data_IF_989259604924
#
_entry.id   IF_989259604924
#
_cell.length_a   1.000
_cell.length_b   1.000
_cell.length_c   1.000
_cell.angle_alpha   90.00
_cell.angle_beta   90.00
_cell.angle_gamma   90.00
#
_symmetry.space_group_name_H-M   'P 1'
#
loop_
_entity.id
_entity.type
_entity.pdbx_description
1 polymer ?
#
# COMPACT_ATOMS: atom_id res chain seq x y z
N UNK A 1 14.59 -16.14 -4.99
CA UNK A 1 13.07 -16.37 -4.52
C UNK A 1 12.24 -15.32 -4.60
N UNK A 2 11.72 -15.86 -5.47
CA UNK A 2 10.16 -14.60 -5.92
C UNK A 2 9.33 -14.20 -4.91
N UNK A 3 9.29 -13.97 -4.10
CA UNK A 3 8.11 -13.40 -3.68
C UNK A 3 6.98 -12.60 -4.32
N UNK A 4 6.13 -13.60 -4.18
CA UNK A 4 4.60 -12.94 -4.71
C UNK A 4 4.17 -12.04 -4.36
N UNK A 5 4.13 -10.55 -4.47
CA UNK A 5 3.09 -9.55 -4.19
C UNK A 5 1.77 -10.05 -4.26
N UNK A 6 1.10 -9.71 -3.35
CA UNK A 6 -0.27 -9.73 -3.51
C UNK A 6 -0.68 -8.63 -3.99
N UNK A 7 -1.19 -8.19 -4.86
CA UNK A 7 -1.56 -6.72 -5.49
C UNK A 7 -2.66 -6.72 -4.76
N UNK A 8 -3.08 -5.76 -3.36
CA UNK A 8 -4.46 -5.39 -3.33
C UNK A 8 -4.60 -3.80 -4.00
N UNK A 9 -5.72 -4.17 -4.58
CA UNK A 9 -5.87 -2.76 -5.72
C UNK A 9 -7.30 -2.17 -4.53
N UNK A 10 -6.95 -1.45 -4.36
CA UNK A 10 -7.67 -0.38 -3.96
C UNK A 10 -8.40 0.56 -5.25
N UNK A 11 -9.82 0.11 -5.58
CA UNK A 11 -10.49 0.40 -6.71
C UNK A 11 -11.75 1.43 -5.66
N UNK A 12 -11.14 2.88 -6.29
CA UNK A 12 -12.30 3.45 -5.78
C UNK A 12 -13.84 3.32 -6.88
N UNK A 13 -14.69 2.75 -5.83
CA UNK A 13 -15.88 2.58 -6.49
C UNK A 13 -16.96 3.40 -6.15
N UNK A 14 -17.15 4.24 -7.16
CA UNK A 14 -18.76 4.97 -6.85
C UNK A 14 -19.85 4.14 -7.23
N UNK A 15 -20.87 3.98 -6.05
CA UNK A 15 -21.51 2.97 -5.76
C UNK A 15 -22.92 4.23 -6.04
N UNK A 16 -23.62 3.66 -7.46
CA UNK A 16 -24.67 4.53 -7.66
C UNK A 16 -26.07 3.90 -6.70
N UNK A 17 -26.67 4.59 -5.95
CA UNK A 17 -27.63 3.81 -4.95
C UNK A 17 -28.77 3.61 -6.06
N UNK A 18 -28.81 1.65 -5.81
CA UNK A 18 -30.36 1.65 -5.99
C UNK A 18 -31.26 1.77 -5.12
N UNK A 19 -32.50 2.79 -5.31
CA UNK A 19 -33.47 2.76 -4.19
C UNK A 19 -34.50 1.26 -4.32
N UNK A 20 -34.26 0.43 -3.25
CA UNK A 20 -35.22 -0.39 -3.37
C UNK A 20 -36.72 -0.13 -3.39
N UNK A 21 -37.09 -0.51 -3.98
CA UNK A 21 -38.85 -0.34 -3.72
C UNK A 21 -39.66 -1.28 -2.55
N UNK A 22 -40.79 -1.15 -2.04
CA UNK A 22 -41.48 -1.77 -1.13
C UNK A 22 -41.81 -3.22 -1.54
N UNK A 23 -41.36 -4.37 -1.73
CA UNK A 23 -41.72 -5.29 -2.22
C UNK A 23 -42.67 -5.95 -1.01
N UNK A 24 -44.24 -6.88 -1.22
CA UNK A 24 -45.32 -7.16 -0.10
C UNK A 24 -44.30 -8.13 0.87
N UNK A 25 -44.97 -7.91 2.07
CA UNK A 25 -44.23 -9.24 2.87
C UNK A 25 -45.34 -10.47 2.50
N UNK A 26 -43.67 -11.35 1.94
CA UNK A 26 -44.46 -12.58 2.18
C UNK A 26 -43.93 -13.77 3.22
N UNK A 27 -44.88 -14.14 3.73
CA UNK A 27 -45.14 -15.03 4.89
C UNK A 27 -43.38 -15.27 5.43
N UNK A 28 -42.81 -15.26 6.39
CA UNK A 28 -41.09 -15.43 6.54
C UNK A 28 -41.70 -16.81 5.96
N UNK A 29 -40.04 -17.47 5.62
CA UNK A 29 -39.69 -19.07 5.89
C UNK A 29 -39.59 -19.28 7.11
N UNK A 30 -40.37 -20.42 7.67
CA UNK A 30 -39.93 -21.07 8.88
C UNK A 30 -38.33 -20.61 9.48
N UNK A 31 -37.87 -20.69 10.39
CA UNK A 31 -37.07 -20.34 11.05
C UNK A 31 -36.35 -21.81 10.90
N UNK A 32 -35.25 -22.10 10.14
CA UNK A 32 -34.41 -22.83 9.45
C UNK A 32 -33.60 -22.99 11.00
N UNK A 33 -33.19 -23.84 11.77
CA UNK A 33 -32.62 -24.89 12.86
C UNK A 33 -31.08 -24.17 12.24
N UNK A 34 -30.25 -23.22 12.55
CA UNK A 34 -28.71 -23.08 11.87
C UNK A 34 -28.02 -24.03 12.38
N UNK A 35 -26.65 -24.39 11.52
CA UNK A 35 -26.27 -25.36 11.64
C UNK A 35 -25.35 -24.85 12.69
N UNK A 36 -24.76 -25.74 13.11
CA UNK A 36 -23.62 -25.44 14.27
C UNK A 36 -22.47 -26.39 13.64
N UNK A 37 -21.18 -25.28 12.63
CA UNK A 37 -20.12 -25.86 11.98
C UNK A 37 -18.83 -26.16 13.11
N UNK A 38 -18.49 -27.36 12.81
CA UNK A 38 -17.67 -28.01 14.11
C UNK A 38 -16.38 -27.41 13.69
N UNK A 39 -15.92 -26.79 13.43
CA UNK A 39 -14.41 -26.32 12.96
C UNK A 39 -13.00 -26.75 13.44
N UNK A 40 -12.41 -27.30 13.22
CA UNK A 40 -10.90 -28.08 13.69
C UNK A 40 -9.85 -27.23 14.06
N UNK A 41 -9.62 -26.38 12.49
CA UNK A 41 -8.98 -25.59 12.73
C UNK A 41 -9.05 -23.93 12.75
N UNK A 42 -8.10 -23.06 12.99
CA UNK A 42 -8.28 -21.67 13.38
C UNK A 42 -6.85 -21.31 12.70
N UNK A 43 -6.94 -20.19 11.85
CA UNK A 43 -5.90 -19.51 12.04
C UNK A 43 -5.99 -17.88 11.91
N UNK A 44 -5.54 -17.12 12.58
CA UNK A 44 -5.71 -15.61 12.56
C UNK A 44 -4.22 -14.35 12.04
N UNK A 45 -4.31 -14.39 11.03
CA UNK A 45 -3.52 -13.17 10.58
C UNK A 45 -3.98 -11.98 11.05
N UNK A 46 -2.81 -11.05 11.26
CA UNK A 46 -3.20 -9.58 11.58
C UNK A 46 -2.32 -9.15 10.41
N UNK A 47 -3.22 -8.12 9.86
CA UNK A 47 -2.73 -7.57 8.64
C UNK A 47 -2.44 -5.91 9.12
N UNK A 48 -2.56 -5.60 9.85
CA UNK A 48 -2.22 -3.82 10.65
C UNK A 48 -2.86 -3.04 10.14
N UNK A 49 -2.56 -1.95 9.79
CA UNK A 49 -3.64 -0.67 9.41
C UNK A 49 -3.60 -0.62 7.98
N UNK A 50 -4.05 -1.68 7.18
CA UNK A 50 -4.02 -1.98 5.80
C UNK A 50 -4.65 -1.15 5.12
N UNK A 51 -5.47 -0.28 5.69
CA UNK A 51 -6.53 0.51 4.77
C UNK A 51 -6.29 1.99 5.63
N UNK A 52 -4.96 2.06 6.26
CA UNK A 52 -5.01 3.76 6.48
C UNK A 52 -5.98 4.49 7.73
N UNK A 53 -6.56 3.57 7.95
CA UNK A 53 -7.58 3.86 9.34
C UNK A 53 -6.77 3.87 10.58
N UNK A 54 -6.59 4.67 11.25
CA UNK A 54 -6.40 4.96 12.25
C UNK A 54 -7.24 4.88 13.71
N UNK A 55 -8.43 4.20 13.20
CA UNK A 55 -9.25 4.09 14.49
C UNK A 55 -9.53 2.16 14.35
N UNK A 56 -8.81 1.58 13.56
CA UNK A 56 -8.67 0.06 13.38
C UNK A 56 -8.15 -0.48 12.46
N UNK A 57 -7.77 -1.71 13.43
CA UNK A 57 -6.76 -2.72 12.20
C UNK A 57 -7.66 -3.40 12.18
N UNK A 58 -7.06 -4.25 10.33
CA UNK A 58 -7.70 -5.46 10.12
C UNK A 58 -7.00 -6.89 10.49
N UNK A 59 -7.83 -7.72 10.50
CA UNK A 59 -7.77 -8.82 11.23
C UNK A 59 -8.39 -9.99 10.02
N UNK A 60 -7.75 -10.97 9.33
CA UNK A 60 -8.46 -12.22 8.91
C UNK A 60 -8.46 -13.44 9.76
N UNK A 61 -9.93 -13.46 10.05
CA UNK A 61 -9.82 -15.17 10.69
C UNK A 61 -10.32 -16.26 9.79
N UNK A 62 -9.52 -17.24 9.79
CA UNK A 62 -10.28 -18.55 9.02
C UNK A 62 -10.34 -19.61 9.30
N UNK A 63 -11.77 -20.31 9.60
CA UNK A 63 -12.09 -21.29 10.01
C UNK A 63 -12.36 -22.21 9.63
N UNK A 64 -11.81 -23.85 9.60
CA UNK A 64 -12.34 -24.70 8.76
C UNK A 64 -11.74 -25.99 9.34
N UNK A 65 -12.80 -27.11 8.62
CA UNK A 65 -12.53 -28.52 8.43
C UNK A 65 -12.63 -29.23 7.09
N UNK A 66 -11.90 -30.56 7.89
CA UNK A 66 -11.38 -31.87 6.62
C UNK A 66 -10.70 -31.04 5.44
N UNK A 67 -10.37 -29.90 5.17
CA UNK A 67 -9.67 -29.08 4.60
C UNK A 67 -7.82 -29.18 4.55
N UNK A 68 -7.06 -29.44 3.74
CA UNK A 68 -5.29 -29.26 3.96
C UNK A 68 -5.20 -27.71 3.58
N UNK A 69 -4.26 -27.57 4.34
CA UNK A 69 -3.73 -26.25 3.99
C UNK A 69 -2.26 -26.38 3.71
N UNK A 70 -1.88 -25.37 2.61
CA UNK A 70 -0.54 -25.74 1.96
C UNK A 70 0.43 -24.99 2.67
N UNK A 71 1.54 -24.48 2.34
CA UNK A 71 2.87 -23.71 3.06
C UNK A 71 2.46 -22.35 2.95
N UNK A 72 1.86 -21.36 2.20
CA UNK A 72 0.77 -20.53 1.62
C UNK A 72 -0.48 -20.23 2.46
N UNK A 73 -0.76 -21.06 2.63
CA UNK A 73 -1.79 -20.75 4.08
C UNK A 73 -3.60 -21.04 2.65
N UNK A 74 -3.28 -21.73 1.58
CA UNK A 74 -4.23 -21.77 1.03
C UNK A 74 -4.67 -23.39 1.14
N UNK A 75 -6.60 -23.30 1.38
CA UNK A 75 -7.17 -24.32 2.10
C UNK A 75 -7.22 -25.24 0.19
N UNK A 76 -7.18 -26.71 0.60
CA UNK A 76 -7.70 -27.27 -0.28
C UNK A 76 -8.06 -28.81 -0.32
N UNK A 77 -8.85 -29.22 -0.80
CA UNK A 77 -9.86 -30.79 -0.08
C UNK A 77 -10.96 -30.01 -0.30
N UNK A 78 -11.80 -31.32 0.23
CA UNK A 78 -13.43 -31.35 0.24
C UNK A 78 -13.53 -30.94 1.93
N UNK A 79 -13.93 -29.95 2.24
CA UNK A 79 -14.71 -29.48 3.43
C UNK A 79 -15.28 -27.94 3.00
N UNK A 80 -15.65 -26.95 4.59
CA UNK A 80 -15.82 -26.01 4.75
C UNK A 80 -14.86 -25.23 5.67
N UNK A 81 -15.24 -24.11 5.03
CA UNK A 81 -14.11 -22.74 5.36
C UNK A 81 -15.35 -21.90 5.91
N UNK A 82 -14.83 -20.90 6.64
CA UNK A 82 -15.51 -19.43 6.89
C UNK A 82 -14.26 -18.42 7.21
N UNK A 83 -14.08 -17.66 6.23
CA UNK A 83 -13.52 -16.42 5.99
C UNK A 83 -14.32 -15.10 7.00
N UNK A 84 -12.92 -14.37 7.79
CA UNK A 84 -14.09 -13.19 8.37
C UNK A 84 -13.14 -12.09 8.29
N UNK A 85 -13.30 -10.87 7.82
CA UNK A 85 -12.26 -10.11 7.21
C UNK A 85 -12.76 -8.37 8.67
N UNK A 86 -11.57 -9.03 9.89
CA UNK A 86 -11.96 -8.09 11.09
C UNK A 86 -11.96 -6.81 10.84
N UNK A 87 -12.64 -5.68 11.70
CA UNK A 87 -11.57 -4.03 11.57
C UNK A 87 -11.72 -4.11 13.28
N UNK A 88 -10.57 -4.64 14.01
CA UNK A 88 -10.28 -4.66 15.27
C UNK A 88 -10.17 -3.38 16.33
N UNK A 89 -9.95 -3.04 17.19
CA UNK A 89 -9.72 -1.76 17.92
C UNK A 89 -8.08 -1.41 17.57
N UNK A 90 -7.87 -0.70 17.01
CA UNK A 90 -6.47 -0.31 16.35
C UNK A 90 -5.54 -0.10 18.16
N UNK A 91 -4.39 -1.24 17.32
CA UNK A 91 -3.09 -1.18 17.99
C UNK A 91 -2.25 -0.69 17.38
N UNK A 92 -2.17 0.75 18.86
CA UNK A 92 -0.98 1.95 18.31
C UNK A 92 1.01 1.07 18.50
N UNK A 93 0.90 -0.07 18.64
CA UNK A 93 2.20 -0.74 18.20
C UNK A 93 2.17 -1.58 17.18
N UNK A 94 1.57 -1.77 16.86
CA UNK A 94 1.48 -2.61 15.19
C UNK A 94 1.94 -3.62 14.86
N UNK A 95 1.97 -4.34 16.42
CA UNK A 95 2.63 -5.52 16.72
C UNK A 95 1.47 -6.60 16.56
N UNK A 96 1.83 -8.15 16.40
CA UNK A 96 0.79 -9.29 16.78
C UNK A 96 0.74 -9.34 17.82
N UNK A 97 -0.43 -8.87 18.42
CA UNK A 97 -1.07 -8.77 19.45
C UNK A 97 -2.51 -9.00 19.69
N UNK A 98 -3.20 -9.93 19.38
CA UNK A 98 -4.06 -10.86 19.22
C UNK A 98 -5.44 -10.20 20.82
N UNK A 99 -5.12 -9.89 21.43
CA UNK A 99 -5.42 -9.29 22.63
C UNK A 99 -6.40 -8.10 22.00
N UNK A 100 -6.32 -7.64 21.06
CA UNK A 100 -6.84 -6.73 20.56
C UNK A 100 -8.15 -7.07 19.90
N UNK A 101 -7.83 -8.22 19.45
CA UNK A 101 -9.27 -8.95 18.65
C UNK A 101 -10.22 -9.28 20.00
N UNK A 102 -10.51 -8.64 21.00
CA UNK A 102 -11.06 -8.99 22.13
C UNK A 102 -12.35 -7.99 21.76
N UNK A 103 -13.69 -8.82 21.51
CA UNK A 103 -14.89 -7.77 20.93
C UNK A 103 -16.12 -8.49 20.48
N UNK A 104 -17.40 -7.63 20.49
CA UNK A 104 -18.06 -7.62 19.76
C UNK A 104 -18.33 -7.31 18.40
N UNK A 105 -18.20 -8.05 17.36
CA UNK A 105 -18.85 -7.75 15.76
C UNK A 105 -19.86 -7.93 15.43
N UNK A 106 -20.16 -6.68 14.41
CA UNK A 106 -21.58 -6.63 13.62
C UNK A 106 -21.03 -6.36 12.24
N UNK A 107 -21.89 -6.65 10.69
CA UNK A 107 -21.23 -6.46 9.70
C UNK A 107 -21.55 -4.66 9.50
N UNK A 108 -20.28 -4.30 9.05
CA UNK A 108 -20.22 -2.93 8.38
C UNK A 108 -21.53 -2.29 7.81
N UNK A 109 -22.05 -1.18 8.25
CA UNK A 109 -23.32 -0.42 7.52
C UNK A 109 -23.08 0.09 6.34
N UNK A 110 -21.86 0.94 6.11
CA UNK A 110 -22.10 1.66 5.27
C UNK A 110 -20.27 1.17 4.04
N UNK A 111 -19.36 1.07 3.63
CA UNK A 111 -18.60 0.80 2.61
C UNK A 111 -18.15 1.60 2.19
N UNK A 112 -16.65 1.66 3.49
CA UNK A 112 -15.72 2.54 3.68
C UNK A 112 -15.60 3.28 5.00
N UNK A 113 -16.71 2.97 5.92
CA UNK A 113 -16.56 3.03 7.44
C UNK A 113 -15.59 1.74 7.80
N UNK A 114 -14.40 1.78 7.96
CA UNK A 114 -13.81 0.56 8.79
C UNK A 114 -13.66 0.91 10.17
N UNK A 115 -14.48 1.27 10.67
CA UNK A 115 -15.03 1.18 12.19
C UNK A 115 -14.44 0.04 13.07
N UNK A 116 -13.90 0.20 14.35
CA UNK A 116 -13.67 -0.87 15.11
C UNK A 116 -14.96 -1.87 15.86
N UNK A 117 -14.81 -2.76 16.08
CA UNK A 117 -15.87 -4.05 15.97
C UNK A 117 -16.35 -4.20 14.94
N UNK A 118 -16.32 -4.23 13.47
CA UNK A 118 -17.18 -4.09 12.50
C UNK A 118 -16.38 -5.89 11.77
N UNK A 119 -17.60 -5.90 10.99
CA UNK A 119 -16.76 -6.88 10.17
C UNK A 119 -16.90 -7.15 8.54
N UNK A 120 -16.08 -6.60 7.22
CA UNK A 120 -15.94 -6.31 6.75
C UNK A 120 -17.51 -7.54 5.67
N UNK A 121 -18.39 -7.36 5.18
CA UNK A 121 -19.35 -7.98 4.43
C UNK A 121 -18.35 -8.78 3.25
N UNK A 122 -18.80 -9.82 2.45
CA UNK A 122 -18.27 -10.98 1.76
C UNK A 122 -18.68 -9.91 0.53
N UNK A 123 -18.15 -10.02 -0.77
CA UNK A 123 -18.14 -9.70 -1.67
C UNK A 123 -17.17 -10.04 -2.66
N UNK A 124 -17.93 -10.12 -4.04
CA UNK A 124 -17.68 -10.92 -5.19
C UNK A 124 -16.54 -9.71 -6.19
N UNK A 125 -15.75 -9.76 -6.73
CA UNK A 125 -14.56 -8.80 -7.75
C UNK A 125 -14.24 -9.96 -8.91
N UNK A 126 -14.05 -9.11 -10.25
CA UNK A 126 -13.68 -9.73 -11.50
C UNK A 126 -12.66 -9.11 -11.53
N UNK A 127 -11.45 -9.48 -11.58
CA UNK A 127 -10.13 -9.27 -11.68
C UNK A 127 -9.76 -9.38 -13.40
N UNK A 128 -8.67 -8.75 -13.97
CA UNK A 128 -8.04 -9.47 -15.54
C UNK A 128 -7.20 -10.55 -15.47
N UNK A 129 -7.54 -11.50 -15.65
CA UNK A 129 -6.49 -12.79 -16.02
C UNK A 129 -6.20 -13.34 -17.21
N UNK A 130 -4.91 -14.32 -17.59
CA UNK A 130 -4.75 -14.93 -19.06
C UNK A 130 -6.02 -15.38 -19.35
N UNK A 131 -6.37 -15.13 -20.86
CA UNK A 131 -7.44 -16.31 -20.79
C UNK A 131 -8.85 -15.35 -20.59
N UNK A 132 -9.02 -14.18 -19.90
CA UNK A 132 -10.73 -14.11 -19.43
C UNK A 132 -10.18 -13.26 -18.52
N UNK A 133 -11.93 -13.47 -17.63
CA UNK A 133 -11.71 -12.47 -15.86
C UNK A 133 -11.70 -13.70 -14.80
N UNK A 134 -10.87 -13.35 -13.75
CA UNK A 134 -11.05 -14.54 -12.43
C UNK A 134 -12.00 -13.79 -11.47
N UNK A 135 -13.07 -14.72 -11.07
CA UNK A 135 -13.49 -14.26 -10.25
C UNK A 135 -13.31 -14.50 -8.78
N UNK A 136 -13.48 -13.36 -7.89
CA UNK A 136 -12.71 -13.45 -6.76
C UNK A 136 -13.58 -13.25 -5.75
N UNK A 137 -13.50 -13.72 -4.59
CA UNK A 137 -14.42 -13.92 -3.63
C UNK A 137 -13.46 -13.10 -2.21
N UNK A 138 -14.05 -11.93 -1.63
CA UNK A 138 -13.07 -11.02 -0.49
C UNK A 138 -14.04 -10.76 0.58
N UNK A 139 -13.56 -9.73 1.97
CA UNK A 139 -14.65 -9.88 2.93
C UNK A 139 -14.62 -11.01 3.44
N UNK A 140 -16.02 -11.20 4.26
CA UNK A 140 -16.48 -12.41 5.02
C UNK A 140 -17.37 -12.90 4.08
N UNK A 141 -17.03 -14.63 4.03
CA UNK A 141 -17.66 -15.39 3.28
C UNK A 141 -17.66 -16.50 3.96
N UNK A 142 -18.60 -17.63 3.43
CA UNK A 142 -18.34 -19.65 3.93
C UNK A 142 -18.43 -19.98 2.65
N UNK A 143 -17.09 -20.67 2.65
CA UNK A 143 -16.98 -21.47 1.27
C UNK A 143 -16.98 -23.46 1.89
N UNK A 144 -17.75 -23.89 0.90
CA UNK A 144 -17.73 -25.67 0.94
C UNK A 144 -17.30 -25.93 -0.33
N UNK A 145 -16.34 -27.05 -0.41
CA UNK A 145 -16.16 -27.76 -1.31
C UNK A 145 -16.46 -29.36 -1.16
N UNK A 146 -17.44 -29.46 -2.02
CA UNK A 146 -17.55 -31.20 -1.99
C UNK A 146 -16.33 -32.35 -2.42
N UNK A 147 -16.72 -33.41 -2.03
CA UNK A 147 -15.50 -34.55 -2.56
C UNK A 147 -15.49 -34.40 -3.69
N UNK A 148 -16.00 -34.55 -4.79
CA UNK A 148 -16.48 -34.99 -5.88
C UNK A 148 -16.55 -33.57 -6.75
N UNK A 149 -16.24 -32.09 -6.72
CA UNK A 149 -16.53 -30.84 -6.97
C UNK A 149 -15.28 -30.57 -7.25
N UNK A 150 -15.31 -29.53 -7.97
CA UNK A 150 -14.34 -28.68 -8.58
C UNK A 150 -14.51 -26.86 -8.21
N UNK A 151 -15.86 -27.17 -7.99
CA UNK A 151 -16.21 -25.13 -7.85
C UNK A 151 -16.39 -25.30 -6.40
N UNK A 152 -16.12 -24.31 -5.75
CA UNK A 152 -16.48 -23.94 -3.99
C UNK A 152 -17.75 -23.10 -4.53
N UNK A 153 -18.91 -24.08 -3.31
CA UNK A 153 -19.99 -22.85 -3.03
C UNK A 153 -19.82 -21.77 -2.05
N UNK A 154 -19.46 -20.49 -2.50
CA UNK A 154 -19.33 -19.74 -1.20
C UNK A 154 -20.66 -19.03 -1.22
N UNK A 155 -20.72 -18.29 -0.12
CA UNK A 155 -21.85 -17.39 0.72
C UNK A 155 -21.40 -16.35 0.76
N UNK A 156 -21.79 -15.23 0.40
CA UNK A 156 -21.31 -13.79 0.65
C UNK A 156 -22.00 -13.43 2.29
N UNK A 157 -21.61 -13.27 3.45
CA UNK A 157 -21.83 -13.24 4.74
C UNK A 157 -21.66 -11.46 4.97
N UNK A 158 -23.17 -11.03 5.11
CA UNK A 158 -23.52 -9.52 5.23
C UNK A 158 -24.41 -9.45 6.70
N UNK A 159 -24.95 -10.45 7.74
CA UNK A 159 -25.86 -10.18 8.54
C UNK A 159 -24.90 -11.42 9.12
N UNK A 160 -25.08 -11.11 11.16
CA UNK A 160 -24.57 -11.80 12.07
C UNK A 160 -23.87 -10.74 13.29
N UNK A 161 -23.70 -11.62 14.46
CA UNK A 161 -22.88 -10.92 15.61
C UNK A 161 -21.76 -12.36 15.90
N UNK A 162 -20.81 -11.88 16.05
CA UNK A 162 -19.50 -12.42 16.09
C UNK A 162 -18.94 -11.79 17.56
N UNK A 163 -18.96 -12.60 18.69
CA UNK A 163 -18.17 -12.31 19.84
C UNK A 163 -16.73 -12.39 20.28
N UNK A 164 -15.55 -12.58 20.72
CA UNK A 164 -14.29 -12.93 20.40
C UNK A 164 -14.26 -12.48 21.82
N UNK A 165 -13.61 -13.62 22.26
CA UNK A 165 -12.86 -13.55 24.04
C UNK A 165 -11.42 -14.13 24.03
N UNK A 166 -10.43 -13.49 24.79
CA UNK A 166 -9.28 -13.87 24.71
C UNK A 166 -9.59 -14.76 26.16
N UNK A 167 -9.29 -15.91 26.03
CA UNK A 167 -9.37 -16.70 27.78
C UNK A 167 -7.52 -16.80 28.10
N UNK A 168 -7.68 -17.58 29.35
CA UNK A 168 -6.34 -18.12 30.13
C UNK A 168 -5.84 -18.70 28.68
N UNK A 169 -4.19 -18.87 28.86
CA UNK A 169 -2.89 -19.59 27.77
C UNK A 169 -3.14 -19.31 26.86
N UNK A 170 -3.38 -18.14 26.29
CA UNK A 170 -3.28 -18.22 24.89
C UNK A 170 -4.59 -18.41 23.92
N UNK A 171 -5.72 -19.04 24.72
CA UNK A 171 -6.95 -19.72 24.01
C UNK A 171 -7.88 -18.09 23.49
N UNK A 172 -8.53 -18.77 22.43
CA UNK A 172 -9.05 -17.77 22.04
C UNK A 172 -10.60 -18.53 21.31
N UNK A 173 -11.81 -17.59 22.11
CA UNK A 173 -13.07 -18.24 21.72
C UNK A 173 -13.66 -16.83 20.86
N UNK A 174 -14.51 -17.91 19.86
CA UNK A 174 -15.16 -17.36 19.00
C UNK A 174 -16.40 -18.00 19.08
N UNK A 175 -17.43 -17.01 19.06
CA UNK A 175 -19.22 -17.13 19.36
C UNK A 175 -19.70 -16.04 18.54
N UNK A 176 -20.85 -16.79 18.18
CA UNK A 176 -22.12 -16.08 17.67
C UNK A 176 -22.62 -16.69 16.33
N UNK A 177 -23.39 -15.83 15.21
CA UNK A 177 -23.65 -16.57 14.13
C UNK A 177 -23.72 -15.95 13.04
N UNK A 178 -23.39 -16.17 12.34
CA UNK A 178 -23.57 -15.54 10.45
C UNK A 178 -24.34 -15.83 9.91
N UNK A 179 -24.95 -15.03 8.66
CA UNK A 179 -25.87 -15.11 7.93
C UNK A 179 -25.19 -14.11 6.23
N UNK A 180 -25.51 -15.23 5.40
CA UNK A 180 -25.36 -14.78 4.29
C UNK A 180 -26.11 -14.50 3.06
N UNK A 181 -25.98 -13.92 1.86
CA UNK A 181 -27.11 -13.73 0.70
C UNK A 181 -27.60 -14.93 0.70
N UNK A 182 -27.33 -16.36 0.77
CA UNK A 182 -27.69 -17.32 0.98
C UNK A 182 -29.20 -17.77 2.14
N UNK A 183 -29.29 -16.89 2.77
CA UNK A 183 -30.07 -16.82 4.07
C UNK A 183 -29.70 -17.95 4.87
N UNK A 184 -28.53 -18.41 4.77
CA UNK A 184 -27.93 -19.78 5.56
C UNK A 184 -27.33 -19.33 6.95
N UNK A 185 -27.96 -19.59 8.27
CA UNK A 185 -27.88 -19.38 9.67
C UNK A 185 -26.39 -20.28 9.83
N UNK A 186 -25.24 -19.56 10.25
CA UNK A 186 -24.44 -20.53 10.97
C UNK A 186 -24.04 -20.35 12.29
N UNK A 187 -23.83 -20.68 12.91
CA UNK A 187 -23.10 -20.85 14.26
C UNK A 187 -21.56 -21.82 14.66
N UNK A 188 -21.44 -20.21 15.44
CA UNK A 188 -19.73 -20.44 15.93
C UNK A 188 -19.74 -20.48 16.60
N UNK A 189 -19.00 -21.83 17.71
CA UNK A 189 -18.81 -21.75 18.88
C UNK A 189 -17.77 -22.72 18.67
N UNK A 190 -16.56 -21.85 18.73
CA UNK A 190 -15.03 -22.51 18.87
C UNK A 190 -14.36 -21.88 20.09
N UNK A 191 -13.11 -22.83 20.57
CA UNK A 191 -12.20 -22.63 21.58
C UNK A 191 -11.00 -23.47 21.46
N UNK A 192 -9.98 -22.71 21.24
CA UNK A 192 -8.59 -23.40 20.98
C UNK A 192 -7.55 -22.16 21.41
N UNK A 193 -6.01 -22.74 20.80
CA UNK A 193 -5.08 -21.70 20.49
C UNK A 193 -5.27 -21.67 19.28
N UNK A 194 -5.21 -20.20 18.41
CA UNK A 194 -5.38 -20.35 17.14
C UNK A 194 -3.84 -20.52 16.54
N UNK A 195 -3.73 -20.67 14.93
CA UNK A 195 -2.21 -20.57 14.32
C UNK A 195 -2.29 -19.26 14.39
N UNK A 196 -1.25 -18.55 14.64
CA UNK A 196 -1.22 -16.68 14.21
C UNK A 196 -0.12 -16.73 13.44
N UNK A 197 -0.41 -15.64 12.67
CA UNK A 197 0.45 -15.27 11.10
C UNK A 197 0.41 -13.73 11.08
N UNK A 198 1.91 -12.91 11.35
CA UNK A 198 1.84 -11.64 11.03
C UNK A 198 2.32 -11.39 9.34
N UNK A 199 1.36 -10.72 8.95
CA UNK A 199 1.26 -10.27 7.53
C UNK A 199 1.37 -8.89 7.33
N UNK A 200 1.25 -7.92 8.73
CA UNK A 200 0.89 -6.54 8.10
C UNK A 200 2.11 -6.27 7.34
N UNK A 201 1.67 -5.23 6.57
CA UNK A 201 3.08 -4.59 6.12
C UNK A 201 3.93 -3.90 6.67
N UNK A 202 5.45 -4.79 6.31
CA UNK A 202 6.39 -3.80 7.21
C UNK A 202 6.31 -2.56 6.85
N UNK A 203 6.25 -1.81 7.71
CA UNK A 203 6.45 -0.52 7.62
C UNK A 203 7.73 0.21 7.04
N UNK A 204 7.36 -0.07 5.50
CA UNK A 204 9.24 0.61 4.93
C UNK A 204 9.00 1.70 5.12
N UNK A 205 10.12 2.33 5.77
CA UNK A 205 10.21 3.30 6.37
C UNK A 205 10.73 4.51 5.09
N UNK A 206 10.52 5.64 5.04
CA UNK A 206 10.80 6.39 3.71
C UNK A 206 12.06 6.60 3.67
N UNK A 207 13.33 6.56 4.84
CA UNK A 207 14.40 6.66 4.68
C UNK A 207 14.82 5.96 5.45
N UNK A 208 16.03 4.97 5.02
CA UNK A 208 17.14 3.83 5.66
C UNK A 208 18.14 4.59 6.04
N UNK A 209 18.42 5.59 5.72
CA UNK A 209 19.68 6.75 6.33
C UNK A 209 19.81 6.41 8.01
N UNK A 210 21.12 6.32 8.23
CA UNK A 210 21.50 5.75 9.67
C UNK A 210 22.25 7.07 10.10
N UNK A 211 22.65 7.90 9.08
CA UNK A 211 23.86 8.65 9.34
C UNK A 211 24.05 9.87 8.28
N UNK A 212 24.64 11.00 9.04
CA UNK A 212 24.64 12.10 7.56
C UNK A 212 25.45 11.35 6.69
N UNK A 213 25.49 11.74 5.04
CA UNK A 213 25.97 11.76 4.04
C UNK A 213 26.84 12.95 3.73
N UNK A 214 27.91 13.45 3.65
CA UNK A 214 28.35 14.04 3.39
C UNK A 214 29.85 14.18 2.08
N UNK A 215 29.77 15.30 1.21
CA UNK A 215 30.66 15.30 0.30
C UNK A 215 30.09 14.16 -0.76
N UNK A 216 28.99 13.87 -1.05
CA UNK A 216 28.83 12.64 -2.28
C UNK A 216 28.93 13.52 -3.19
N UNK A 217 29.19 12.57 -4.34
CA UNK A 217 29.42 13.22 -5.88
C UNK A 217 29.26 12.42 -6.83
N UNK A 218 28.54 12.89 -7.67
CA UNK A 218 27.86 11.85 -9.19
C UNK A 218 28.64 11.88 -10.23
N UNK A 219 29.34 11.67 -10.59
CA UNK A 219 29.94 11.13 -12.33
C UNK A 219 28.95 11.99 -13.67
N UNK A 220 27.63 11.33 -13.70
CA UNK A 220 27.10 11.65 -14.84
C UNK A 220 25.56 11.73 -14.15
N UNK A 221 24.78 12.60 -15.52
CA UNK A 221 22.94 12.88 -15.13
C UNK A 221 22.13 12.85 -16.65
N UNK A 222 21.01 12.20 -15.96
CA UNK A 222 20.47 12.39 -16.98
C UNK A 222 19.36 13.43 -16.62
N UNK A 223 18.90 14.26 -17.87
CA UNK A 223 17.85 15.54 -17.94
C UNK A 223 16.41 14.40 -18.89
N UNK A 224 15.50 14.55 -18.04
CA UNK A 224 14.23 14.52 -18.62
C UNK A 224 13.10 15.28 -18.79
N UNK A 225 12.42 16.12 -20.01
CA UNK A 225 11.37 17.02 -20.35
C UNK A 225 10.16 16.29 -19.64
N UNK A 226 9.20 16.66 -18.53
CA UNK A 226 8.08 15.55 -18.34
C UNK A 226 6.69 16.71 -18.78
N UNK A 227 7.62 17.32 -19.30
CA UNK A 227 6.65 18.45 -19.81
C UNK A 227 5.51 18.75 -19.14
N UNK A 228 4.60 19.64 -19.58
CA UNK A 228 3.51 20.64 -18.38
C UNK A 228 2.24 19.45 -17.74
N UNK A 229 3.04 18.40 -17.20
CA UNK A 229 2.21 17.77 -16.37
C UNK A 229 1.76 18.31 -15.27
N UNK A 230 2.19 19.25 -15.05
CA UNK A 230 1.19 20.48 -13.73
C UNK A 230 -0.01 21.41 -14.32
N UNK A 231 0.21 21.38 -15.60
CA UNK A 231 -1.28 21.55 -16.52
C UNK A 231 -2.38 21.04 -16.00
N UNK A 232 -3.75 21.54 -15.61
CA UNK A 232 -3.95 22.84 -15.31
C UNK A 232 -3.58 23.58 -13.63
N UNK A 233 -2.99 22.86 -12.85
CA UNK A 233 -2.82 23.23 -11.86
C UNK A 233 -1.72 24.25 -11.72
N UNK A 234 -0.54 24.30 -12.61
CA UNK A 234 0.16 25.40 -12.48
C UNK A 234 0.76 26.09 -14.02
N UNK A 235 -0.13 26.17 -15.20
CA UNK A 235 0.26 27.07 -16.50
C UNK A 235 1.67 27.84 -16.43
N UNK A 236 2.30 28.20 -15.77
CA UNK A 236 3.67 28.78 -15.80
C UNK A 236 4.82 27.94 -15.32
N UNK A 237 4.34 26.72 -15.25
CA UNK A 237 5.80 25.87 -15.18
C UNK A 237 5.59 24.32 -15.97
N UNK A 238 6.98 23.76 -16.33
CA UNK A 238 7.63 22.91 -17.13
C UNK A 238 7.81 21.98 -15.93
N UNK A 239 8.06 20.10 -15.95
CA UNK A 239 8.29 19.14 -14.72
C UNK A 239 9.90 18.95 -15.52
N UNK A 240 10.72 19.06 -14.70
CA UNK A 240 12.15 18.62 -14.85
C UNK A 240 12.46 17.56 -14.14
N UNK A 241 13.08 16.33 -14.58
CA UNK A 241 13.28 15.48 -13.81
C UNK A 241 14.90 15.42 -14.19
N UNK A 242 15.78 15.22 -12.93
CA UNK A 242 17.30 15.11 -12.93
C UNK A 242 17.48 13.95 -12.54
N UNK A 243 18.12 13.27 -12.86
CA UNK A 243 18.94 11.82 -12.02
C UNK A 243 20.19 12.28 -12.25
N UNK A 244 20.94 12.19 -11.04
CA UNK A 244 22.39 12.40 -10.61
C UNK A 244 23.02 10.75 -10.39
N UNK A 245 23.64 10.12 -10.72
CA UNK A 245 23.84 8.62 -10.80
C UNK A 245 25.79 8.29 -10.71
N UNK A 246 26.08 7.23 -9.74
CA UNK A 246 27.56 6.64 -9.91
C UNK A 246 27.63 5.75 -11.58
N UNK A 247 28.99 6.49 -11.95
CA UNK A 247 29.28 5.47 -13.30
C UNK A 247 28.93 3.88 -13.56
N UNK A 248 28.77 3.42 -12.68
CA UNK A 248 28.10 2.49 -13.12
C UNK A 248 27.12 1.92 -13.05
N UNK A 249 25.82 3.02 -12.80
CA UNK A 249 24.80 2.93 -13.17
C UNK A 249 24.35 3.11 -14.90
N UNK A 250 24.02 2.89 -15.25
CA UNK A 250 23.32 3.21 -16.75
C UNK A 250 22.26 3.86 -17.31
N UNK A 251 22.13 5.08 -17.13
CA UNK A 251 21.05 6.50 -17.02
C UNK A 251 20.32 6.58 -18.82
N UNK A 252 20.77 6.02 -19.31
CA UNK A 252 20.74 6.23 -20.66
C UNK A 252 19.08 5.51 -20.89
N UNK A 253 18.42 4.94 -20.56
CA UNK A 253 16.91 4.14 -20.82
C UNK A 253 15.92 4.87 -19.43
N UNK A 254 15.09 4.49 -19.66
CA UNK A 254 13.86 5.27 -18.93
C UNK A 254 13.88 4.29 -17.10
N UNK A 255 14.22 3.79 -17.55
CA UNK A 255 14.98 3.24 -16.20
C UNK A 255 16.29 2.69 -15.85
N UNK A 256 17.10 2.88 -14.54
CA UNK A 256 18.19 2.67 -14.44
C UNK A 256 18.96 1.13 -14.60
N UNK A 257 19.99 0.72 -15.25
CA UNK A 257 20.70 -0.25 -15.03
C UNK A 257 22.07 -0.39 -14.21
N UNK A 258 22.51 -1.77 -14.34
CA UNK A 258 24.08 -1.71 -13.17
C UNK A 258 23.57 -1.21 -11.94
N UNK A 259 24.66 -1.68 -11.10
CA UNK A 259 24.40 -1.07 -9.62
C UNK A 259 24.86 0.30 -9.18
N UNK A 260 24.86 0.69 -8.38
CA UNK A 260 25.16 2.09 -7.53
C UNK A 260 24.24 2.62 -7.05
N UNK A 261 24.85 4.18 -6.91
CA UNK A 261 23.94 4.62 -6.31
C UNK A 261 22.89 6.42 -7.17
N UNK A 262 21.67 6.80 -7.48
CA UNK A 262 21.29 7.97 -7.86
C UNK A 262 21.05 8.59 -6.68
N UNK A 263 20.70 9.85 -6.91
CA UNK A 263 19.90 10.91 -6.96
C UNK A 263 19.08 11.62 -7.69
N UNK A 264 17.61 11.56 -7.40
CA UNK A 264 16.85 12.00 -8.12
C UNK A 264 15.98 13.09 -7.99
N UNK A 265 16.01 14.24 -8.36
CA UNK A 265 15.22 15.77 -7.94
C UNK A 265 14.30 15.63 -9.18
N UNK A 266 13.02 16.57 -8.52
CA UNK A 266 12.08 17.44 -9.48
C UNK A 266 12.12 18.65 -9.10
N UNK A 267 12.52 19.39 -10.46
CA UNK A 267 12.52 20.57 -10.66
C UNK A 267 11.40 21.18 -11.36
N UNK A 268 10.73 22.51 -11.12
CA UNK A 268 10.20 23.47 -11.41
C UNK A 268 11.03 24.43 -12.60
N UNK A 269 10.83 24.42 -13.68
CA UNK A 269 11.14 25.25 -14.32
C UNK A 269 10.46 26.20 -15.40
N UNK A 270 11.09 27.32 -16.06
CA UNK A 270 9.90 28.36 -17.01
C UNK A 270 9.01 27.18 -17.85
N UNK A 271 7.52 27.84 -18.28
CA UNK A 271 7.01 27.00 -19.64
C UNK A 271 8.11 26.85 -20.45
N UNK A 272 8.46 27.98 -20.75
CA UNK A 272 9.74 27.95 -22.09
C UNK A 272 10.91 27.59 -22.33
N UNK A 273 11.07 27.22 -20.83
CA UNK A 273 12.35 26.25 -20.25
C UNK A 273 12.24 24.76 -21.91
N UNK A 274 14.03 25.22 -21.99
CA UNK A 274 13.89 23.93 -23.46
C UNK A 274 15.19 22.74 -23.12
N UNK A 275 14.99 21.51 -22.91
CA UNK A 275 16.62 20.81 -22.51
C UNK A 275 17.49 20.85 -23.08
N UNK A 276 17.81 21.25 -23.78
CA UNK A 276 18.93 21.53 -24.51
C UNK A 276 19.78 22.50 -24.21
N UNK A 277 18.98 23.51 -23.24
CA UNK A 277 19.70 24.93 -22.47
C UNK A 277 19.85 24.44 -21.20
N UNK A 278 20.09 23.20 -21.05
CA UNK A 278 20.39 22.40 -19.41
C UNK A 278 19.67 23.08 -18.23
N UNK A 279 19.91 23.61 -17.21
CA UNK A 279 19.15 23.63 -15.85
C UNK A 279 19.81 25.01 -15.53
N UNK A 280 19.05 26.06 -15.61
CA UNK A 280 19.20 27.43 -15.02
C UNK A 280 20.42 27.45 -14.12
N UNK A 281 20.76 28.45 -14.08
CA UNK A 281 21.70 28.91 -12.77
C UNK A 281 20.81 29.27 -11.83
N UNK A 282 21.06 28.59 -10.52
CA UNK A 282 20.44 29.48 -9.45
C UNK A 282 20.00 28.31 -8.05
N UNK A 283 20.19 28.93 -7.14
CA UNK A 283 19.67 28.42 -5.98
C UNK A 283 17.78 27.74 -6.33
N UNK A 284 17.73 26.67 -5.88
CA UNK A 284 16.22 25.70 -5.92
C UNK A 284 15.70 24.90 -4.67
N UNK A 285 15.02 26.51 -3.63
CA UNK A 285 14.88 25.62 -2.34
C UNK A 285 13.54 24.61 -2.38
N UNK A 286 13.43 23.64 -1.34
CA UNK A 286 12.88 22.50 -1.64
C UNK A 286 11.21 22.91 -1.28
N UNK A 287 10.54 22.93 -2.14
CA UNK A 287 8.97 23.20 -1.68
C UNK A 287 8.85 21.58 -1.04
N UNK A 288 7.89 21.61 0.35
CA UNK A 288 7.75 20.38 1.21
C UNK A 288 6.22 19.63 0.57
N UNK A 289 5.98 18.38 0.65
CA UNK A 289 4.41 17.99 0.32
C UNK A 289 3.93 18.27 1.10
N UNK A 290 2.34 18.56 0.99
CA UNK A 290 1.31 18.24 2.09
C UNK A 290 0.72 17.13 2.67
N UNK A 291 0.52 17.35 3.50
CA UNK A 291 0.04 15.82 4.19
C UNK A 291 -1.16 15.02 3.67
N UNK A 292 -1.62 15.56 2.33
CA UNK A 292 -2.38 14.77 1.62
C UNK A 292 -1.37 13.98 0.55
N UNK A 293 0.34 14.00 0.55
CA UNK A 293 1.31 13.84 -0.59
C UNK A 293 1.21 14.60 -1.94
N UNK A 294 0.31 15.78 -1.84
CA UNK A 294 0.13 16.74 -2.95
C UNK A 294 1.07 18.06 -2.47
N UNK A 295 0.89 18.91 -3.56
CA UNK A 295 2.05 19.91 -3.17
C UNK A 295 0.62 21.53 -3.59
N UNK A 296 0.96 22.18 -2.59
CA UNK A 296 0.25 23.27 -2.72
C UNK A 296 0.61 24.46 -3.70
N UNK A 297 -0.53 24.85 -4.70
CA UNK A 297 -0.35 25.66 -6.17
C UNK A 297 0.41 26.18 -6.16
N UNK A 298 0.02 26.81 -5.35
CA UNK A 298 0.56 28.19 -4.89
C UNK A 298 2.18 28.78 -5.08
N UNK A 299 2.70 27.32 -4.14
CA UNK A 299 3.93 27.58 -3.94
C UNK A 299 4.57 26.75 -5.90
N UNK A 300 3.72 26.12 -6.87
CA UNK A 300 4.22 25.35 -7.95
C UNK A 300 4.72 26.78 -9.14
N UNK A 301 6.08 27.30 -8.80
CA UNK A 301 6.77 27.93 -9.24
C UNK A 301 7.95 27.62 -10.11
N UNK A 302 8.99 28.40 -10.90
CA UNK A 302 10.13 27.78 -11.40
C UNK A 302 10.67 28.62 -10.43
N UNK A 303 12.19 27.45 -10.55
CA UNK A 303 13.48 27.77 -9.54
C UNK A 303 13.16 27.09 -7.94
N UNK A 304 12.21 25.93 -8.08
CA UNK A 304 12.20 25.38 -7.25
C UNK A 304 12.33 23.94 -7.35
N UNK A 305 12.98 23.20 -6.27
CA UNK A 305 12.72 21.65 -6.39
C UNK A 305 11.56 21.18 -5.56
N UNK A 306 10.73 19.97 -5.65
CA UNK A 306 9.55 19.19 -4.91
C UNK A 306 10.66 18.47 -3.73
N UNK A 307 9.56 18.63 -2.54
CA UNK A 307 9.85 16.84 -1.81
C UNK A 307 9.72 16.03 -2.10
N UNK A 308 10.43 14.99 -2.21
CA UNK A 308 10.18 13.24 -2.01
C UNK A 308 8.59 13.41 -1.24
N UNK A 309 7.49 12.25 -1.39
CA UNK A 309 6.42 12.11 -0.54
C UNK A 309 6.65 10.91 0.05
N UNK A 310 7.01 11.19 1.15
CA UNK A 310 7.12 10.15 2.58
C UNK A 310 6.18 8.22 2.63
N UNK A 311 4.79 9.49 2.25
CA UNK A 311 3.81 8.41 2.22
C UNK A 311 3.33 7.83 1.03
N UNK A 312 4.49 7.74 0.01
CA UNK A 312 4.16 7.34 -1.49
C UNK A 312 5.67 6.78 -1.72
N UNK A 313 5.90 4.97 -1.57
CA UNK A 313 6.93 4.54 -1.70
C UNK A 313 6.47 3.15 -2.29
N UNK A 314 6.10 3.57 -3.86
CA UNK A 314 6.20 2.25 -5.09
C UNK A 314 6.46 2.95 -6.06
N UNK A 315 7.70 2.16 -6.39
CA UNK A 315 8.09 2.13 -8.06
C UNK A 315 6.97 2.27 -8.95
N UNK A 316 6.66 2.72 -10.44
CA UNK A 316 7.27 4.25 -10.21
C UNK A 316 7.03 4.91 -10.02
N UNK A 317 5.80 5.31 -9.02
CA UNK A 317 4.75 6.32 -8.81
C UNK A 317 5.86 6.99 -8.08
N UNK A 318 7.28 7.03 -7.59
CA UNK A 318 8.02 7.79 -6.76
C UNK A 318 8.01 9.49 -6.93
N UNK A 319 8.02 10.16 -6.36
CA UNK A 319 7.68 11.66 -6.78
C UNK A 319 9.10 12.45 -5.90
N UNK A 320 9.22 13.65 -6.66
CA UNK A 320 10.00 14.10 -5.52
C UNK A 320 11.46 14.35 -5.39
N UNK A 321 12.42 14.67 -4.42
CA UNK A 321 13.45 13.97 -4.46
C UNK A 321 13.62 13.10 -3.33
N UNK A 322 14.45 12.30 -4.10
CA UNK A 322 15.31 10.74 -3.17
C UNK A 322 16.51 10.06 -3.84
N UNK A 323 16.94 9.41 -2.66
CA UNK A 323 18.34 9.08 -3.25
C UNK A 323 17.81 7.36 -3.20
N UNK A 324 18.53 6.53 -3.85
CA UNK A 324 18.19 5.08 -4.12
C UNK A 324 19.27 4.61 -4.38
N UNK A 325 20.05 3.61 -3.92
CA UNK A 325 20.81 2.29 -4.19
C UNK A 325 20.11 1.36 -5.25
N UNK A 326 20.96 0.96 -6.39
CA UNK A 326 20.69 0.06 -7.13
C UNK A 326 21.76 -1.19 -7.01
N UNK A 327 21.12 -2.32 -7.36
CA UNK A 327 22.27 -3.65 -7.68
C UNK A 327 21.50 -4.31 -8.41
N UNK A 328 22.29 -4.29 -9.92
CA UNK A 328 21.83 -5.38 -11.06
C UNK A 328 20.39 -4.93 -11.37
N UNK A 329 20.01 -3.41 -11.79
CA UNK A 329 18.73 -2.90 -12.09
C UNK A 329 18.12 -3.10 -10.96
N UNK A 330 17.55 -3.66 -9.92
CA UNK A 330 16.68 -3.62 -8.80
C UNK A 330 17.00 -2.54 -7.60
N UNK A 331 16.29 -2.01 -6.75
CA UNK A 331 15.90 -1.05 -6.19
C UNK A 331 16.64 -1.88 -4.93
N UNK A 332 17.47 -1.39 -4.07
CA UNK A 332 18.46 -1.91 -2.65
C UNK A 332 17.08 -1.58 -1.47
N UNK A 333 17.69 -2.07 -0.38
CA UNK A 333 16.82 -1.23 0.77
C UNK A 333 17.28 -0.39 0.88
N UNK A 334 18.00 0.49 0.43
CA UNK A 334 18.92 1.76 0.91
C UNK A 334 18.46 2.88 0.22
N UNK A 335 18.09 3.98 0.40
CA UNK A 335 16.82 5.05 -0.13
C UNK A 335 16.75 6.13 0.99
N UNK A 336 16.50 7.20 0.42
CA UNK A 336 16.35 8.44 1.62
C UNK A 336 14.99 9.01 0.42
N UNK A 337 14.05 10.06 1.13
CA UNK A 337 13.10 10.65 0.80
C UNK A 337 13.42 11.93 1.63
N UNK A 338 13.94 12.69 0.83
CA UNK A 338 14.46 14.02 0.84
C UNK A 338 13.34 15.12 1.56
N UNK A 339 12.80 15.50 2.44
CA UNK A 339 11.09 16.84 2.21
C UNK A 339 11.67 18.04 2.84
N UNK A 340 12.83 18.40 2.57
CA UNK A 340 13.67 19.45 2.59
C UNK A 340 14.84 19.94 2.42
N UNK A 341 15.39 20.77 2.06
CA UNK A 341 16.49 21.18 1.77
C UNK A 341 16.89 22.09 0.36
N UNK A 342 18.12 22.23 -0.64
CA UNK A 342 18.21 23.12 -1.76
C UNK A 342 19.13 22.72 -2.42
N UNK A 343 18.92 22.94 -3.71
CA UNK A 343 19.74 22.33 -4.99
C UNK A 343 20.61 23.90 -5.39
N UNK A 344 21.71 23.93 -5.84
CA UNK A 344 22.46 25.06 -6.21
C UNK A 344 22.96 24.84 -7.63
N UNK A 345 22.79 25.91 -8.66
CA UNK A 345 23.11 24.98 -10.06
C UNK A 345 23.77 26.30 -10.59
N UNK A 346 25.79 26.22 -10.68
CA UNK A 346 26.27 26.88 -11.38
C UNK A 346 26.66 26.06 -13.27
N UNK A 347 26.97 26.87 -13.97
CA UNK A 347 26.99 26.46 -15.60
C UNK A 347 28.03 27.42 -15.66
N UNK A 348 29.14 26.92 -16.30
CA UNK A 348 30.44 27.30 -16.32
C UNK A 348 31.23 26.16 -18.23
N UNK A 349 32.35 27.00 -18.22
CA UNK A 349 33.12 26.46 -19.36
C UNK A 349 33.13 24.87 -19.02
N UNK A 350 33.33 24.66 -17.97
CA UNK A 350 34.38 23.11 -16.83
C UNK A 350 32.84 22.53 -17.06
N UNK A 351 31.60 22.59 -17.19
CA UNK A 351 30.25 21.89 -17.11
C UNK A 351 29.45 22.28 -16.08
N UNK A 352 28.21 21.68 -15.80
CA UNK A 352 27.34 22.20 -15.10
C UNK A 352 27.41 21.82 -12.96
N UNK A 353 27.83 22.45 -12.76
CA UNK A 353 28.40 22.29 -11.24
C UNK A 353 26.75 21.92 -10.65
N UNK A 354 26.65 21.12 -9.71
CA UNK A 354 25.50 20.69 -9.08
C UNK A 354 25.65 20.44 -7.28
N UNK A 355 25.33 21.67 -6.43
CA UNK A 355 25.32 21.70 -5.23
C UNK A 355 24.23 21.23 -4.53
N UNK A 356 24.00 20.40 -3.16
CA UNK A 356 23.07 19.80 -2.82
C UNK A 356 22.88 19.71 -1.41
N UNK A 357 22.29 20.32 -0.65
CA UNK A 357 22.23 19.58 0.77
C UNK A 357 20.61 19.80 1.20
N UNK A 358 20.24 18.40 1.02
CA UNK A 358 19.04 17.60 1.68
C UNK A 358 19.37 16.90 2.70
N UNK A 359 17.81 16.98 3.24
CA UNK A 359 17.28 16.34 4.61
C UNK A 359 15.82 15.48 4.39
N UNK A 360 16.31 14.14 5.30
CA UNK A 360 15.53 13.28 5.06
C UNK A 360 14.18 13.32 6.05
N UNK A 361 13.02 12.61 5.71
CA UNK A 361 12.08 12.76 6.47
C UNK A 361 12.29 12.02 8.19
N UNK A 362 13.36 11.32 8.12
CA UNK A 362 13.34 10.59 9.62
C UNK A 362 12.99 11.89 10.71
N UNK A 363 13.21 11.67 12.20
CA UNK A 363 13.45 12.56 13.03
C UNK A 363 14.53 11.94 14.06
N UNK A 364 15.60 12.02 14.79
CA UNK A 364 16.07 13.41 13.62
C UNK A 364 16.33 13.22 12.56
N UNK A 365 16.34 13.99 11.83
CA UNK A 365 16.92 14.33 10.24
C UNK A 365 18.35 13.90 9.75
N UNK A 366 17.92 13.13 8.56
CA UNK A 366 19.77 12.81 8.24
C UNK A 366 19.88 13.65 7.33
N UNK A 367 21.36 14.56 7.19
CA UNK A 367 21.98 15.01 6.33
C UNK A 367 22.17 14.34 4.63
N UNK A 368 22.22 14.97 3.53
CA UNK A 368 22.59 14.32 2.67
C UNK A 368 23.01 15.19 1.69
N UNK A 369 24.58 15.29 1.39
CA UNK A 369 24.96 16.81 0.84
C UNK A 369 26.37 16.28 0.23
N UNK A 370 26.32 17.52 -0.82
CA UNK A 370 27.68 17.30 -2.01
C UNK A 370 27.72 17.98 -3.15
N UNK A 371 28.30 17.96 -4.19
CA UNK A 371 28.47 18.12 -5.70
C UNK A 371 29.06 17.84 -5.94
N UNK A 372 28.75 17.46 -7.35
CA UNK A 372 28.89 17.18 -8.66
C UNK A 372 29.00 17.88 -9.79
N UNK A 373 30.12 17.72 -10.74
CA UNK A 373 30.44 18.17 -12.03
C UNK A 373 30.28 17.63 -12.80
N UNK A 374 29.13 17.96 -13.89
CA UNK A 374 28.57 16.94 -14.52
C UNK A 374 28.67 17.97 -16.17
N UNK A 375 29.47 17.66 -17.03
CA UNK A 375 30.44 17.97 -18.38
C UNK A 375 28.83 18.04 -19.17
N UNK A 376 28.53 16.89 -19.12
CA UNK A 376 27.26 16.50 -20.76
C UNK A 376 26.19 15.84 -19.62
N UNK A 377 25.17 16.64 -20.13
CA UNK A 377 23.62 15.33 -19.64
C UNK A 377 23.51 14.72 -20.82
N UNK A 378 22.58 13.36 -20.29
CA UNK A 378 22.20 12.47 -21.18
C UNK A 378 20.58 12.83 -20.94
N UNK A 379 19.74 13.26 -22.19
CA UNK A 379 18.58 13.83 -22.13
C UNK A 379 17.51 12.90 -23.19
N UNK A 380 16.60 12.87 -22.22
CA UNK A 380 15.80 11.73 -22.40
C UNK A 380 13.92 12.66 -22.94
#
# INVERSE_FOLDING_TARGET
MMKKFAIIFSGLLSLAACLKSPQPQQSGPEEQEGTICPYTNVTVTYLGDDIGETTSDAWLIKLWSDMESDEFGNLQGPGELVQLLLNAYYNPAQELNYAFLKGKYSPMTNSGNFSAYSFVPGYQSSIPAPGGRLTVYDGSYYGSLEENSTEIDYDLLDEGNLEIIKGEDDTLIIKGYLAGNKFRKRYIDWKGVPELRDEAPEEIPSSTLSRDFEAVSFSQAQLRDEGDIMNPYSPSVKYLRLFLGDESLNLSSSKPKGSGSMLRLHILVGVDWNIESGIPDGEYPMIPCTENGGYAKENLVPGFILSGNPGYFNEPYISGAWYIEWADGIWTRNYACFTSGNLKIVNSEAGCKIEYELYDCLEPSHKFSGSSLIKDFICL
#
